data_IF_990228361361
#
_entry.id   IF_990228361361
#
_cell.length_a   1.000
_cell.length_b   1.000
_cell.length_c   1.000
_cell.angle_alpha   90.00
_cell.angle_beta   90.00
_cell.angle_gamma   90.00
#
_symmetry.space_group_name_H-M   'P 1'
#
loop_
_entity.id
_entity.type
_entity.pdbx_description
1 polymer ?
#
# COMPACT_ATOMS: atom_id res chain seq x y z
N UNK A 1 -10.26 0.16 17.54
CA UNK A 1 -9.75 1.25 16.46
C UNK A 1 -9.14 2.20 16.82
N UNK A 2 -9.23 3.12 18.57
CA UNK A 2 -7.90 4.22 18.73
C UNK A 2 -6.44 3.60 18.24
N UNK A 3 -6.32 2.52 18.54
CA UNK A 3 -4.57 2.07 18.91
C UNK A 3 -4.28 2.10 16.90
N UNK A 4 -5.35 1.42 16.23
CA UNK A 4 -5.28 1.76 14.64
C UNK A 4 -5.14 2.97 14.02
N UNK A 5 -5.83 3.55 14.41
CA UNK A 5 -6.05 5.38 13.70
C UNK A 5 -4.67 5.93 14.49
N UNK A 6 -4.20 5.35 15.59
CA UNK A 6 -3.07 6.16 15.72
C UNK A 6 -1.86 5.90 15.09
N UNK A 7 -1.60 4.59 15.12
CA UNK A 7 -0.26 4.31 13.93
C UNK A 7 -0.52 5.12 12.66
N UNK A 8 -1.75 5.18 12.00
CA UNK A 8 -1.85 5.47 10.95
C UNK A 8 -1.55 7.06 10.82
N UNK A 9 -1.58 7.39 11.78
CA UNK A 9 -1.01 9.28 12.05
C UNK A 9 0.00 9.54 11.96
N UNK A 10 1.11 8.01 11.95
CA UNK A 10 2.42 7.84 12.19
C UNK A 10 2.85 8.58 10.69
N UNK A 11 2.38 7.97 9.87
CA UNK A 11 2.22 7.52 8.37
C UNK A 11 1.97 8.91 8.07
N UNK A 12 2.58 10.50 7.90
CA UNK A 12 2.75 12.41 7.75
C UNK A 12 3.23 12.45 6.28
N UNK A 13 4.11 11.72 5.56
CA UNK A 13 4.83 12.13 4.30
C UNK A 13 4.87 10.82 3.34
N UNK A 14 4.82 11.17 1.92
CA UNK A 14 4.74 10.29 0.82
C UNK A 14 5.66 9.17 0.98
N UNK A 15 6.70 9.48 1.43
CA UNK A 15 7.49 8.83 1.73
C UNK A 15 7.52 7.62 2.12
N UNK A 16 6.41 7.91 3.67
CA UNK A 16 6.40 6.94 4.61
C UNK A 16 5.35 5.55 4.50
N UNK A 17 4.71 5.71 3.27
CA UNK A 17 4.10 5.00 2.69
C UNK A 17 5.09 3.86 1.30
N UNK A 18 6.18 4.50 0.95
CA UNK A 18 6.96 3.82 0.07
C UNK A 18 7.70 3.06 1.27
N UNK A 19 8.27 3.33 2.15
CA UNK A 19 8.88 3.15 3.17
C UNK A 19 8.36 1.59 3.50
N UNK A 20 7.35 1.90 3.89
CA UNK A 20 6.88 0.53 4.97
C UNK A 20 6.19 -0.80 4.06
N UNK A 21 6.18 -0.11 2.39
CA UNK A 21 5.58 -0.87 1.46
C UNK A 21 6.88 -1.72 0.77
N UNK A 22 8.46 -1.18 0.97
CA UNK A 22 9.32 -2.08 1.08
C UNK A 22 9.84 -2.41 1.87
N UNK A 23 9.96 -2.08 3.22
CA UNK A 23 10.07 -2.73 4.65
C UNK A 23 9.09 -4.33 4.18
N UNK A 24 7.92 -4.21 4.10
CA UNK A 24 7.19 -4.98 3.98
C UNK A 24 7.50 -6.45 3.22
N UNK A 25 7.66 -5.99 1.69
CA UNK A 25 8.17 -7.08 1.30
C UNK A 25 9.47 -7.77 1.17
N UNK A 26 10.63 -6.88 2.06
CA UNK A 26 11.51 -7.49 3.22
C UNK A 26 11.68 -8.39 4.04
N UNK A 27 10.29 -8.40 4.53
CA UNK A 27 9.91 -9.40 6.19
C UNK A 27 8.96 -10.13 5.86
N UNK A 28 8.77 -10.15 4.57
CA UNK A 28 7.86 -11.20 3.75
C UNK A 28 8.67 -12.01 3.40
N UNK A 29 9.90 -11.34 2.74
CA UNK A 29 11.19 -12.51 1.55
C UNK A 29 11.65 -13.11 3.29
N UNK A 30 11.96 -12.50 4.34
CA UNK A 30 12.74 -13.20 5.58
C UNK A 30 11.72 -14.42 6.49
N UNK A 31 10.41 -14.42 6.09
CA UNK A 31 9.42 -15.06 6.24
C UNK A 31 9.09 -16.32 5.16
N UNK A 32 9.65 -16.32 4.07
CA UNK A 32 9.63 -16.81 2.82
C UNK A 32 8.63 -17.82 2.28
N UNK A 33 8.18 -15.95 2.16
CA UNK A 33 6.94 -15.74 1.30
C UNK A 33 6.99 -15.57 -0.09
N UNK A 34 6.70 -16.12 -0.86
CA UNK A 34 6.74 -16.17 -2.64
C UNK A 34 5.87 -14.51 -3.18
N UNK A 35 4.41 -14.61 -2.28
CA UNK A 35 3.38 -14.37 -2.84
C UNK A 35 2.38 -13.74 -1.83
N UNK A 36 2.15 -12.90 -1.95
CA UNK A 36 1.13 -11.94 -0.92
C UNK A 36 0.40 -10.93 -1.53
N UNK A 37 -1.19 -11.29 -1.09
CA UNK A 37 -2.21 -10.11 -1.30
C UNK A 37 -1.91 -8.90 -0.34
N UNK A 38 -1.66 -8.02 -0.55
CA UNK A 38 -1.80 -6.85 0.10
C UNK A 38 -2.94 -6.12 0.08
N UNK A 39 -3.52 -5.61 1.33
CA UNK A 39 -5.11 -4.69 1.76
C UNK A 39 -4.22 -3.74 2.27
N UNK A 40 -4.41 -2.41 1.34
CA UNK A 40 -3.73 -1.16 2.16
C UNK A 40 -5.21 -0.27 1.88
N UNK A 41 -5.70 0.86 2.38
CA UNK A 41 -7.04 1.63 2.08
C UNK A 41 -6.30 3.49 2.37
N UNK A 42 -6.42 3.95 1.91
CA UNK A 42 -5.73 5.45 1.51
C UNK A 42 -6.60 6.13 2.70
N UNK A 43 -7.91 5.74 3.31
CA UNK A 43 -8.86 7.03 3.92
C UNK A 43 -8.65 6.97 5.00
N UNK A 44 -7.67 6.64 6.08
CA UNK A 44 -7.42 7.23 7.20
C UNK A 44 -5.83 8.27 6.91
N UNK A 45 -5.90 8.38 5.50
CA UNK A 45 -4.14 9.25 5.00
C UNK A 45 -4.48 10.34 4.32
N UNK A 46 -5.49 9.94 3.36
CA UNK A 46 -5.98 11.17 2.77
C UNK A 46 -5.74 12.80 2.82
N UNK A 47 -7.18 12.50 4.33
CA UNK A 47 -7.38 13.72 4.62
C UNK A 47 -6.13 14.62 5.37
N UNK A 48 -4.85 14.11 6.16
CA UNK A 48 -3.33 14.62 6.25
C UNK A 48 -2.88 14.69 5.40
N UNK A 49 -3.13 14.19 4.00
CA UNK A 49 -1.54 14.81 2.58
C UNK A 49 -2.59 15.22 2.01
N UNK A 50 -3.34 16.59 2.41
CA UNK A 50 -4.20 17.38 1.51
C UNK A 50 -5.31 16.88 0.25
N UNK A 51 -5.85 15.35 0.74
CA UNK A 51 -6.87 14.81 0.39
C UNK A 51 -6.59 14.37 -0.61
N UNK A 52 -4.94 13.96 -0.73
CA UNK A 52 -4.62 12.97 -1.91
C UNK A 52 -4.78 11.33 -1.57
N UNK A 53 -5.69 10.97 -2.54
CA UNK A 53 -6.20 9.78 -2.56
C UNK A 53 -5.49 8.55 -3.59
N UNK A 54 -4.51 9.20 -4.14
CA UNK A 54 -3.76 8.38 -4.79
C UNK A 54 -2.31 8.54 -4.70
N UNK A 55 -1.43 9.75 -4.47
CA UNK A 55 0.17 9.59 -4.18
C UNK A 55 0.23 8.23 -2.75
N UNK A 56 -0.61 7.96 -1.95
CA UNK A 56 0.14 6.90 -1.44
C UNK A 56 -0.14 5.77 -1.74
N UNK A 57 -1.07 5.25 -2.79
CA UNK A 57 -1.59 4.22 -3.24
C UNK A 57 -0.07 4.00 -4.50
N UNK A 58 0.17 4.96 -5.06
CA UNK A 58 1.20 4.60 -6.01
C UNK A 58 2.36 4.87 -5.42
N UNK A 59 2.78 4.99 -4.12
CA UNK A 59 3.80 4.57 -3.65
C UNK A 59 4.19 3.50 -3.07
N UNK A 60 2.99 2.96 -2.14
CA UNK A 60 2.95 1.63 -2.25
C UNK A 60 3.35 0.83 -3.26
N UNK A 61 2.12 0.89 -4.58
CA UNK A 61 2.23 0.58 -5.98
C UNK A 61 3.83 -0.06 -6.29
N UNK A 62 4.78 1.42 -6.69
CA UNK A 62 6.38 1.04 -7.12
C UNK A 62 6.95 0.82 -6.29
N UNK A 63 6.59 0.37 -4.91
CA UNK A 63 7.57 -0.31 -3.70
C UNK A 63 7.34 -1.63 -3.76
N UNK A 64 6.40 -2.17 -4.01
CA UNK A 64 5.93 -3.49 -3.78
C UNK A 64 6.20 -4.34 -5.11
N UNK A 65 6.69 -2.86 -6.48
CA UNK A 65 7.63 -3.73 -7.32
C UNK A 65 8.84 -3.78 -7.44
N UNK A 66 9.42 -2.73 -6.70
CA UNK A 66 10.70 -2.95 -6.08
C UNK A 66 10.62 -4.09 -5.41
N UNK A 67 10.62 -4.18 -4.40
CA UNK A 67 10.75 -5.73 -3.35
C UNK A 67 10.44 -6.53 -4.12
N UNK A 68 9.56 -6.94 -5.65
CA UNK A 68 10.04 -7.96 -6.35
C UNK A 68 11.08 -8.20 -6.79
N UNK A 69 11.88 -6.96 -7.74
CA UNK A 69 12.93 -7.23 -7.67
C UNK A 69 14.06 -7.18 -7.42
N UNK A 70 14.05 -7.07 -5.67
CA UNK A 70 14.86 -6.85 -4.89
C UNK A 70 15.12 -8.24 -3.77
N UNK A 71 13.72 -8.34 -3.46
CA UNK A 71 13.72 -9.70 -2.69
C UNK A 71 13.17 -10.77 -3.03
N UNK A 72 12.29 -10.70 -4.23
CA UNK A 72 11.77 -11.92 -5.66
C UNK A 72 10.37 -12.03 -4.87
N UNK A 73 9.78 -10.93 -4.04
CA UNK A 73 8.25 -11.14 -3.44
C UNK A 73 7.49 -10.73 -4.22
N UNK A 74 6.05 -11.43 -4.43
CA UNK A 74 5.58 -10.88 -5.19
C UNK A 74 4.17 -10.05 -4.73
N UNK A 75 4.06 -9.05 -5.16
CA UNK A 75 2.63 -8.36 -4.01
C UNK A 75 1.68 -8.04 -5.22
N UNK A 76 1.05 -8.39 -4.59
CA UNK A 76 -0.41 -7.68 -5.51
C UNK A 76 -1.42 -6.82 -4.42
N UNK A 77 -1.84 -5.66 -5.03
CA UNK A 77 -2.91 -4.95 -3.75
C UNK A 77 -4.17 -5.79 -4.41
N UNK A 78 -4.86 -6.44 -3.29
CA UNK A 78 -6.00 -6.64 -2.99
C UNK A 78 -7.42 -5.67 -3.11
N UNK A 79 -8.29 -5.89 -3.68
CA UNK A 79 -9.29 -4.73 -4.13
C UNK A 79 -9.91 -5.06 -2.60
N UNK A 80 -10.27 -3.66 -2.39
CA UNK A 80 -11.28 -3.51 -0.97
C UNK A 80 -12.47 -3.00 -1.76
N UNK A 81 -13.26 -3.62 -1.05
CA UNK A 81 -14.54 -3.46 -1.27
C UNK A 81 -15.23 -2.45 -0.53
N UNK A 82 -14.64 -0.91 -0.94
CA UNK A 82 -15.24 0.17 -0.10
C UNK A 82 -15.85 0.82 -1.55
N UNK A 83 -17.38 1.00 -1.47
CA UNK A 83 -18.56 1.32 -2.14
C UNK A 83 -17.99 2.28 -3.04
N UNK A 84 -16.98 3.31 -2.65
CA UNK A 84 -16.83 4.61 -2.82
C UNK A 84 -15.75 4.77 -3.73
N UNK A 85 -14.60 3.82 -4.20
CA UNK A 85 -13.74 3.86 -4.58
C UNK A 85 -14.00 3.59 -5.78
N UNK A 86 -14.14 4.60 -7.40
CA UNK A 86 -14.05 4.12 -8.82
C UNK A 86 -12.86 4.64 -9.17
N UNK A 87 -11.71 3.46 -9.76
CA UNK A 87 -10.46 3.99 -10.37
C UNK A 87 -10.26 4.69 -11.37
N UNK A 88 -10.17 5.89 -12.03
CA UNK A 88 -10.57 7.18 -12.89
C UNK A 88 -10.73 6.28 -13.90
N UNK A 89 -10.17 5.16 -14.71
CA UNK A 89 -9.25 4.85 -15.98
C UNK A 89 -10.16 3.34 -16.62
N UNK A 90 -11.08 3.13 -15.60
CA UNK A 90 -11.40 1.35 -15.71
C UNK A 90 -11.39 0.29 -14.63
N UNK A 91 -11.94 -1.27 -14.83
CA UNK A 91 -11.47 -2.10 -13.92
C UNK A 91 -9.82 -2.06 -13.41
N UNK A 92 -9.85 -1.93 -12.56
CA UNK A 92 -8.33 -2.66 -11.70
C UNK A 92 -8.06 -3.60 -12.05
N UNK A 93 -7.05 -3.59 -13.13
CA UNK A 93 -5.99 -4.39 -13.51
C UNK A 93 -5.12 -4.86 -12.35
N UNK A 94 -5.07 -6.00 -11.80
CA UNK A 94 -4.31 -6.72 -11.12
C UNK A 94 -3.18 -7.37 -11.84
N UNK A 95 -1.84 -6.73 -12.31
CA UNK A 95 -0.70 -6.56 -12.46
C UNK A 95 -0.11 -7.56 -11.54
#
# INVERSE_FOLDING_TARGET
MAQYVATCALLAEPEDFRRIAYEFCEDEARNGVRYAEVVFSPSNHAPRLGDDWFGPIEGVLDRLEAGRRDFGVTARVAPISCAAWRWPNGPWRSL
#
